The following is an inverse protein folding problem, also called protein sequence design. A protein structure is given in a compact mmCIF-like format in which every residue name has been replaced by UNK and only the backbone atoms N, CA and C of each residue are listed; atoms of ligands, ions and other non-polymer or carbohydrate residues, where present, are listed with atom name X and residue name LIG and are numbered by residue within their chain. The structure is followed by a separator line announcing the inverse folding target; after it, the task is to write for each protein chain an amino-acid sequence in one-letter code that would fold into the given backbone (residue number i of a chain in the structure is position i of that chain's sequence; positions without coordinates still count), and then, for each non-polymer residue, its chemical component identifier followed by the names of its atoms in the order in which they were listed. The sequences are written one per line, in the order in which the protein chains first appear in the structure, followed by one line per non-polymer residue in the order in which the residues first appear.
data_IF_874135843005
#
_entry.id   IF_874135843005
#
_cell.length_a   1.000
_cell.length_b   1.000
_cell.length_c   1.000
_cell.angle_alpha   90.00
_cell.angle_beta   90.00
_cell.angle_gamma   90.00
#
_symmetry.space_group_name_H-M   'P 1'
#
loop_
_entity.id
_entity.type
_entity.pdbx_description
1 polymer ?
#
# COMPACT_ATOMS: atom_id res chain seq x y z
N UNK A 1 -10.38 8.16 -11.63
CA UNK A 1 -8.64 8.79 -11.22
C UNK A 1 -8.46 8.38 -10.22
N UNK A 2 -9.37 7.86 -8.73
CA UNK A 2 -9.32 7.14 -7.47
C UNK A 2 -8.69 5.93 -7.98
N UNK A 3 -9.08 5.56 -8.86
CA UNK A 3 -8.85 3.39 -8.57
C UNK A 3 -6.94 3.73 -9.48
N UNK A 4 -7.48 4.78 -10.17
CA UNK A 4 -5.73 4.81 -10.52
C UNK A 4 -4.22 5.29 -9.50
N UNK A 5 -5.17 6.32 -8.89
CA UNK A 5 -4.28 6.47 -8.03
C UNK A 5 -4.20 6.16 -6.62
N UNK A 6 -5.27 5.41 -6.24
CA UNK A 6 -4.63 3.54 -5.58
C UNK A 6 -4.48 2.93 -5.83
N UNK A 7 -4.34 2.28 -6.76
CA UNK A 7 -3.51 0.70 -7.79
C UNK A 7 -1.84 1.53 -8.06
N UNK A 8 -1.80 2.92 -8.20
CA UNK A 8 -0.39 3.22 -7.98
C UNK A 8 0.34 3.24 -6.90
N UNK A 9 0.02 3.14 -5.89
CA UNK A 9 -0.26 3.07 -4.39
C UNK A 9 0.38 1.37 -4.14
N UNK A 10 -0.75 0.98 -4.23
CA UNK A 10 -0.34 -0.49 -4.01
C UNK A 10 0.33 -1.17 -4.83
N UNK A 11 0.02 -1.45 -6.04
CA UNK A 11 0.92 -1.99 -7.30
C UNK A 11 2.65 -1.11 -7.62
N UNK A 12 2.42 0.13 -7.12
CA UNK A 12 3.55 0.76 -7.36
C UNK A 12 4.78 1.10 -6.09
N UNK A 13 4.27 1.98 -5.21
CA UNK A 13 4.76 2.18 -4.11
C UNK A 13 5.49 1.59 -2.82
N UNK A 14 4.08 0.64 -2.98
CA UNK A 14 3.60 -0.90 -2.00
C UNK A 14 4.43 -2.18 -2.19
N UNK A 15 3.79 -2.81 -3.03
CA UNK A 15 4.33 -4.05 -4.61
C UNK A 15 5.85 -4.30 -5.03
N UNK A 16 5.50 -3.13 -5.77
CA UNK A 16 6.86 -3.27 -6.82
C UNK A 16 8.15 -2.38 -5.82
N UNK A 17 7.91 -1.08 -5.62
CA UNK A 17 9.52 -0.28 -4.87
C UNK A 17 9.76 -1.36 -3.03
N UNK A 18 8.33 -1.00 -2.23
CA UNK A 18 8.66 -0.83 -0.75
C UNK A 18 9.28 -2.31 -0.73
N UNK A 19 8.57 -3.56 -1.06
CA UNK A 19 8.41 -5.12 -1.10
C UNK A 19 9.25 -6.06 -2.33
N UNK A 20 9.25 -5.33 -3.52
CA UNK A 20 9.53 -5.97 -4.81
C UNK A 20 9.66 -7.33 -5.12
N UNK A 21 7.91 -7.42 -4.74
CA UNK A 21 7.18 -8.47 -4.91
C UNK A 21 7.18 -8.91 -6.27
N UNK A 22 7.33 -8.12 -7.44
CA UNK A 22 7.48 -8.37 -8.82
C UNK A 22 8.51 -7.19 -8.91
N UNK A 23 8.88 -7.55 -10.48
CA UNK A 23 9.34 -6.66 -11.28
C UNK A 23 8.68 -6.09 -12.72
N UNK A 24 8.98 -4.78 -12.68
CA UNK A 24 8.02 -3.89 -13.93
C UNK A 24 8.87 -3.43 -15.08
N UNK A 25 8.56 -3.51 -16.07
CA UNK A 25 9.18 -2.57 -17.29
C UNK A 25 9.20 -0.88 -16.84
N UNK A 26 10.07 -0.37 -17.68
CA UNK A 26 9.94 1.45 -17.62
C UNK A 26 8.65 1.72 -18.17
N UNK A 27 7.40 1.10 -18.81
CA UNK A 27 6.43 2.12 -19.41
C UNK A 27 5.74 1.80 -18.07
N UNK A 28 5.47 0.47 -17.69
CA UNK A 28 4.86 0.57 -16.37
C UNK A 28 4.99 1.43 -15.19
N UNK A 29 6.57 1.30 -15.06
CA UNK A 29 6.79 2.16 -13.89
C UNK A 29 7.00 3.77 -13.79
N UNK A 30 6.57 4.41 -14.88
CA UNK A 30 6.10 5.82 -15.65
C UNK A 30 4.63 6.00 -15.26
N UNK A 31 4.10 4.76 -15.53
CA UNK A 31 2.23 4.97 -15.58
C UNK A 31 2.53 5.22 -13.82
N UNK A 32 2.84 4.00 -13.16
CA UNK A 32 3.02 3.83 -11.55
C UNK A 32 3.53 4.82 -10.73
N UNK A 33 4.28 5.54 -11.28
CA UNK A 33 5.27 7.13 -10.63
C UNK A 33 4.06 8.51 -10.82
N UNK A 34 3.72 8.13 -11.98
CA UNK A 34 2.93 9.30 -12.53
C UNK A 34 1.64 9.56 -11.37
N UNK A 35 0.67 8.61 -11.79
CA UNK A 35 -0.59 8.13 -10.82
C UNK A 35 0.03 8.61 -9.15
N UNK A 36 0.94 7.56 -8.90
CA UNK A 36 1.03 7.67 -7.20
C UNK A 36 1.80 9.26 -7.07
N UNK A 37 2.21 10.18 -7.80
CA UNK A 37 2.61 11.63 -7.70
C UNK A 37 1.28 11.46 -7.87
N UNK A 38 0.55 11.82 -8.20
CA UNK A 38 -1.01 12.25 -8.04
C UNK A 38 -1.50 11.85 -7.04
N UNK A 39 -1.68 10.89 -6.27
CA UNK A 39 -1.85 10.22 -5.37
C UNK A 39 -1.26 11.52 -4.29
N UNK A 40 -0.33 12.10 -3.83
CA UNK A 40 0.09 12.89 -3.13
C UNK A 40 0.53 12.44 -1.56
N UNK A 41 0.97 11.10 -1.75
CA UNK A 41 1.58 10.54 -0.43
C UNK A 41 2.96 10.81 -0.43
N UNK A 42 3.89 11.85 -0.48
CA UNK A 42 4.83 11.73 -0.01
C UNK A 42 5.51 11.40 -0.98
N UNK A 43 7.49 11.70 -1.46
CA UNK A 43 7.55 11.01 -2.58
C UNK A 43 7.82 9.91 -2.53
N UNK A 44 8.17 8.53 -3.24
CA UNK A 44 8.42 6.90 -3.52
C UNK A 44 9.47 6.91 -2.31
N UNK A 45 10.27 7.53 -2.83
CA UNK A 45 11.82 7.46 -1.85
C UNK A 45 10.93 7.52 -0.26
N UNK A 46 10.80 8.66 0.28
CA UNK A 46 10.15 8.80 1.57
C UNK A 46 9.27 7.71 2.08
N UNK A 47 7.71 7.34 0.86
CA UNK A 47 6.91 6.36 1.36
C UNK A 47 7.15 5.15 1.25
N UNK A 48 8.75 4.65 1.24
CA UNK A 48 8.66 3.26 0.79
C UNK A 48 9.91 3.07 2.38
N UNK A 49 10.35 4.30 2.29
CA UNK A 49 11.34 4.26 3.66
C UNK A 49 10.24 3.96 5.28
N UNK A 50 9.33 4.44 4.91
CA UNK A 50 8.55 4.99 6.48
C UNK A 50 7.80 3.25 6.34
N UNK A 51 7.41 3.05 4.76
CA UNK A 51 7.02 1.64 4.77
C UNK A 51 7.94 0.50 5.19
N UNK A 52 9.12 1.00 5.02
CA UNK A 52 9.80 -0.62 5.14
C UNK A 52 10.18 -0.60 7.09
N UNK A 53 10.53 0.29 7.39
CA UNK A 53 10.33 0.92 9.13
C UNK A 53 9.22 0.36 9.38
N UNK A 54 8.05 0.46 9.36
CA UNK A 54 6.98 -0.21 9.33
C UNK A 54 6.97 -1.59 9.85
N UNK A 55 7.41 -2.29 8.50
CA UNK A 55 7.13 -3.64 8.42
C UNK A 55 8.09 -4.25 9.46
N UNK A 56 9.38 -3.66 9.49
CA UNK A 56 10.32 -4.16 10.17
C UNK A 56 10.09 -3.98 12.08
N UNK A 57 9.47 -2.80 12.25
CA UNK A 57 9.36 -2.42 13.49
C UNK A 57 7.84 -2.15 13.87
N UNK A 58 6.97 -2.73 12.85
CA UNK A 58 5.81 -2.92 13.21
C UNK A 58 5.10 -2.63 14.47
N UNK A 59 4.45 -1.40 15.21
CA UNK A 59 3.64 -1.09 16.42
C UNK A 59 4.28 -0.88 17.90
N UNK A 60 5.90 -0.24 17.00
CA UNK A 60 6.68 -0.22 17.75
C UNK A 60 7.03 1.55 17.94
N UNK A 61 7.44 1.78 19.05
CA UNK A 61 7.91 3.82 18.53
C UNK A 61 8.86 4.10 17.32
N UNK A 62 9.72 2.99 16.45
CA UNK A 62 9.95 3.08 15.28
C UNK A 62 9.21 2.73 14.46
N UNK A 63 7.73 2.66 14.72
CA UNK A 63 6.63 2.64 12.97
C UNK A 63 6.08 4.10 13.06
N UNK A 64 6.67 4.32 12.20
CA UNK A 64 5.98 5.93 11.84
C UNK A 64 4.41 5.87 12.31
N UNK A 65 3.77 4.79 11.97
CA UNK A 65 2.61 4.75 12.34
C UNK A 65 1.56 3.78 13.35
N UNK A 66 2.57 3.96 14.32
CA UNK A 66 2.41 2.78 15.34
C UNK A 66 1.03 2.51 15.87
N UNK A 67 0.11 1.33 15.48
CA UNK A 67 -1.33 1.36 15.83
C UNK A 67 -1.55 1.19 17.32
N UNK A 68 -0.61 0.93 18.34
CA UNK A 68 -0.54 0.77 19.73
C UNK A 68 -0.65 2.18 20.21
N UNK A 69 -0.46 3.18 19.47
CA UNK A 69 -1.19 4.76 20.34
C UNK A 69 -2.37 4.51 19.49
N UNK A 70 -3.05 4.30 19.53
CA UNK A 70 -4.80 3.95 18.81
C UNK A 70 -4.96 4.93 17.11
N UNK A 71 -6.26 4.71 17.16
CA UNK A 71 -6.52 4.38 15.75
C UNK A 71 -6.73 5.89 15.26
N UNK A 72 -7.14 7.17 16.04
CA UNK A 72 -6.38 8.46 15.54
C UNK A 72 -5.43 8.46 14.88
N UNK A 73 -4.44 8.07 15.94
CA UNK A 73 -2.85 8.48 15.72
C UNK A 73 -2.56 7.50 14.14
N UNK A 74 -2.62 6.53 14.28
CA UNK A 74 -1.90 5.48 13.15
C UNK A 74 -3.37 5.83 11.67
N UNK A 75 -4.14 6.68 12.22
CA UNK A 75 -5.41 6.93 11.02
C UNK A 75 -4.60 7.88 10.07
N UNK A 76 -4.34 8.94 11.12
CA UNK A 76 -4.14 10.72 10.56
C UNK A 76 -2.84 11.23 11.63
N UNK A 77 -3.07 11.29 12.78
CA UNK A 77 -2.28 11.94 13.96
C UNK A 77 -1.02 12.46 13.83
N UNK A 78 -0.46 11.22 13.43
CA UNK A 78 0.93 10.56 13.34
C UNK A 78 1.49 11.73 12.23
N UNK A 79 0.70 12.18 10.79
CA UNK A 79 0.84 13.26 10.15
C UNK A 79 1.45 14.65 10.93
N UNK A 80 0.36 14.72 11.96
CA UNK A 80 0.28 16.43 12.33
C UNK A 80 1.25 15.96 13.72
N UNK A 81 2.19 15.19 14.24
CA UNK A 81 3.15 15.81 14.92
C UNK A 81 4.19 15.31 14.63
N UNK A 82 5.56 15.68 14.95
CA UNK A 82 6.72 15.20 15.31
C UNK A 82 7.12 13.86 15.06
N UNK A 83 7.97 13.31 14.18
CA UNK A 83 8.22 11.89 14.35
C UNK A 83 8.84 11.25 15.48
N UNK A 84 8.12 10.01 16.20
CA UNK A 84 9.29 10.03 17.25
C UNK A 84 10.75 9.89 17.15
N UNK A 85 11.89 10.23 18.29
CA UNK A 85 13.08 9.80 17.82
C UNK A 85 13.76 8.00 17.56
N UNK A 86 13.43 7.73 18.00
CA UNK A 86 13.19 5.80 17.76
C UNK A 86 13.55 5.79 15.96
N UNK A 87 12.56 6.38 15.15
CA UNK A 87 11.92 6.31 13.53
C UNK A 87 13.36 6.31 12.90
N UNK A 88 14.13 8.22 13.35
CA UNK A 88 15.67 8.58 12.93
C UNK A 88 16.74 7.87 13.71
N UNK A 89 16.42 7.03 14.78
CA UNK A 89 17.60 5.93 15.29
C UNK A 89 17.55 4.40 14.59
N UNK A 90 16.88 4.22 14.04
CA UNK A 90 16.92 2.90 13.31
C UNK A 90 16.48 3.17 11.70
N UNK A 91 16.34 4.36 11.47
CA UNK A 91 16.17 4.36 10.11
C UNK A 91 17.50 4.21 8.83
N UNK A 92 18.50 4.08 10.18
CA UNK A 92 19.44 3.36 8.66
C UNK A 92 19.77 1.55 8.46
N UNK A 93 18.71 1.53 9.49
CA UNK A 93 18.90 -0.17 9.20
C UNK A 93 17.87 -0.78 8.40
N UNK A 94 16.98 -0.38 8.02
CA UNK A 94 15.90 -0.28 6.51
C UNK A 94 16.96 -0.06 5.51
N UNK A 95 17.10 -0.98 4.45
CA UNK A 95 17.90 -0.68 3.30
C UNK A 95 16.77 0.21 2.24
N UNK A 96 17.88 0.92 1.79
CA UNK A 96 17.34 1.85 0.71
C UNK A 96 18.04 2.15 -0.97
N UNK A 97 18.80 1.54 -0.65
CA UNK A 97 20.18 1.37 -2.13
C UNK A 97 19.89 1.40 -3.21
N UNK A 98 18.15 0.56 -3.53
CA UNK A 98 17.58 -0.07 -4.71
C UNK A 98 16.70 1.58 -4.90
N UNK A 99 16.16 1.58 -4.10
CA UNK A 99 15.39 3.23 -4.28
C UNK A 99 16.04 4.14 -4.67
N UNK A 100 17.48 4.69 -4.08
CA UNK A 100 18.27 5.58 -4.29
C UNK A 100 19.06 5.35 -5.70
N UNK A 101 19.28 4.05 -6.08
CA UNK A 101 19.75 3.82 -7.13
C UNK A 101 19.07 3.86 -8.17
N UNK A 102 17.67 4.13 -8.45
CA UNK A 102 17.13 4.52 -9.16
C UNK A 102 16.60 6.03 -9.66
N UNK A 103 17.00 6.03 -10.84
CA UNK A 103 17.09 7.22 -11.26
C UNK A 103 15.81 7.87 -11.60
N UNK A 104 14.78 6.91 -11.78
CA UNK A 104 13.67 7.16 -12.11
C UNK A 104 12.98 7.86 -10.79
N UNK A 105 12.71 7.49 -9.40
CA UNK A 105 12.77 7.54 -8.31
C UNK A 105 13.29 9.06 -7.77
N UNK A 106 14.50 8.95 -8.02
CA UNK A 106 15.34 10.05 -7.80
C UNK A 106 14.78 11.41 -8.24
N UNK A 107 14.25 11.28 -9.56
CA UNK A 107 14.07 12.39 -10.46
C UNK A 107 12.14 12.90 -9.97
N UNK A 108 11.89 11.57 -9.53
CA UNK A 108 10.35 12.23 -8.65
C UNK A 108 10.50 12.71 -7.73
N UNK A 109 11.79 12.15 -6.58
CA UNK A 109 11.71 13.16 -5.47
C UNK A 109 12.50 14.25 -5.44
N UNK A 110 13.51 14.62 -6.53
CA UNK A 110 13.99 16.09 -6.22
C UNK A 110 13.33 16.89 -6.84
N UNK A 111 12.22 16.47 -7.97
CA UNK A 111 10.97 17.87 -8.56
C UNK A 111 9.53 17.10 -7.31
N UNK A 112 9.49 16.64 -6.70
CA UNK A 112 8.17 16.50 -6.12
C UNK A 112 7.52 17.53 -6.01
N UNK A 113 7.45 18.59 -5.64
CA UNK A 113 6.66 19.56 -5.20
C UNK A 113 5.84 20.28 -6.72
N UNK A 114 7.05 20.39 -8.06
CA UNK A 114 6.76 20.68 -8.83
C UNK A 114 5.93 19.42 -9.82
N UNK A 115 5.83 18.40 -9.55
CA UNK A 115 5.36 16.99 -10.00
C UNK A 115 4.05 16.82 -9.39
N UNK A 116 3.62 17.24 -8.17
CA UNK A 116 2.42 17.07 -7.42
C UNK A 116 1.27 18.48 -8.02
N UNK A 117 2.02 19.71 -8.17
CA UNK A 117 1.65 21.13 -8.88
C UNK A 117 0.72 20.28 -9.72
N UNK A 118 1.52 19.70 -10.97
CA UNK A 118 1.12 18.97 -11.79
C UNK A 118 0.08 18.29 -11.95
N UNK A 119 0.46 17.05 -11.63
CA UNK A 119 -0.43 15.29 -11.94
C UNK A 119 -1.51 15.41 -10.53
N UNK A 120 -1.15 16.26 -9.29
CA UNK A 120 -2.80 16.04 -8.44
C UNK A 120 -3.18 17.40 -8.43
N UNK A 121 -2.55 18.33 -9.33
CA UNK A 121 -3.71 19.66 -8.66
C UNK A 121 -4.06 20.17 -10.17
N UNK A 122 -2.99 20.48 -10.85
CA UNK A 122 -3.17 21.46 -12.17
C UNK A 122 -4.19 20.12 -13.64
N UNK A 123 -3.79 19.48 -14.00
CA UNK A 123 -4.12 18.53 -14.96
C UNK A 123 -5.50 17.85 -14.13
N UNK A 124 -5.90 17.27 -12.57
CA UNK A 124 -6.91 16.62 -12.43
C UNK A 124 -8.28 18.25 -12.54
N UNK A 125 -8.01 19.10 -12.19
CA UNK A 125 -8.66 20.38 -12.27
C UNK A 125 -8.52 20.80 -13.76
N UNK A 126 -7.73 20.84 -14.57
CA UNK A 126 -8.22 21.31 -16.06
C UNK A 126 -8.81 20.10 -16.93
N UNK A 127 -8.53 19.16 -16.83
CA UNK A 127 -9.13 17.90 -17.70
C UNK A 127 -10.39 17.83 -17.92
N UNK A 128 -11.44 18.16 -17.15
CA UNK A 128 -12.82 17.91 -17.01
C UNK A 128 -13.36 19.25 -17.69
N UNK A 129 -12.79 20.39 -17.85
CA UNK A 129 -13.07 21.53 -18.25
C UNK A 129 -13.38 21.47 -19.92
N UNK A 130 -12.67 20.18 -20.00
CA UNK A 130 -12.56 19.80 -21.75
C UNK A 130 -13.93 19.47 -22.52
N UNK A 131 -14.93 19.10 -21.09
CA UNK A 131 -15.84 18.57 -21.87
C UNK A 131 -16.87 19.03 -20.82
N UNK A 132 -16.60 20.19 -20.79
CA UNK A 132 -17.73 21.27 -20.40
C UNK A 132 -18.24 21.32 -18.69
N UNK A 133 -17.12 20.84 -17.80
CA UNK A 133 -17.54 21.02 -16.27
C UNK A 133 -16.73 22.57 -16.01
N UNK A 134 -17.31 22.84 -14.88
CA UNK A 134 -16.83 24.39 -14.07
C UNK A 134 -15.78 23.44 -13.43
N UNK A 135 -15.06 25.16 -13.62
CA UNK A 135 -13.32 24.74 -13.15
C UNK A 135 -13.44 24.61 -11.82
N UNK A 136 -14.67 25.09 -10.98
CA UNK A 136 -14.60 24.96 -9.97
C UNK A 136 -15.40 23.32 -9.23
N UNK A 137 -16.45 22.60 -9.86
CA UNK A 137 -16.44 21.59 -9.54
C UNK A 137 -15.61 21.11 -9.90
N UNK A 138 -14.60 20.62 -10.90
CA UNK A 138 -13.31 20.17 -11.06
C UNK A 138 -12.23 20.09 -9.99
N UNK A 139 -12.00 21.34 -9.12
CA UNK A 139 -10.78 21.39 -8.80
C UNK A 139 -11.81 20.95 -7.19
N UNK A 140 -12.81 21.22 -6.97
CA UNK A 140 -13.23 20.78 -5.47
C UNK A 140 -13.97 19.07 -5.16
N UNK A 141 -14.23 18.69 -6.83
CA UNK A 141 -14.73 17.20 -6.35
C UNK A 141 -13.44 16.49 -7.40
N UNK A 142 -12.85 16.32 -8.11
CA UNK A 142 -11.73 15.81 -8.84
C UNK A 142 -10.44 15.87 -8.41
N UNK A 143 -10.06 17.52 -7.91
CA UNK A 143 -8.90 17.65 -6.99
C UNK A 143 -9.56 17.08 -5.43
N UNK A 144 -9.92 18.16 -4.90
CA UNK A 144 -9.87 17.80 -2.99
C UNK A 144 -10.92 16.77 -2.42
N UNK A 145 -11.83 16.26 -3.15
CA UNK A 145 -12.35 15.13 -2.67
C UNK A 145 -11.91 13.94 -2.83
N UNK A 146 -11.58 13.97 -4.27
CA UNK A 146 -10.94 12.86 -4.44
C UNK A 146 -9.68 12.49 -3.60
N UNK A 147 -8.74 13.47 -3.39
CA UNK A 147 -7.43 13.62 -2.64
C UNK A 147 -7.42 12.53 -0.94
N UNK A 148 -8.65 13.74 -0.51
CA UNK A 148 -9.05 13.70 0.39
C UNK A 148 -9.47 11.89 0.89
N UNK A 149 -10.38 11.37 0.14
CA UNK A 149 -11.15 10.17 -0.17
C UNK A 149 -9.59 9.28 -0.18
N UNK A 150 -8.91 9.31 -1.31
CA UNK A 150 -7.23 9.02 -1.61
C UNK A 150 -6.91 8.62 -0.18
N UNK A 151 -6.66 9.98 0.57
CA UNK A 151 -5.84 9.39 2.10
C UNK A 151 -6.57 8.98 2.78
N UNK A 152 -7.90 8.96 3.68
CA UNK A 152 -8.66 8.17 4.22
C UNK A 152 -8.75 6.51 4.21
N UNK A 153 -8.84 6.19 2.74
CA UNK A 153 -8.84 4.95 2.12
C UNK A 153 -7.70 4.27 2.41
N UNK A 154 -6.40 5.39 2.20
CA UNK A 154 -5.09 4.25 2.70
C UNK A 154 -4.42 4.51 4.37
N UNK A 155 -4.92 5.44 4.70
CA UNK A 155 -5.23 5.12 6.04
C UNK A 155 -5.61 4.56 6.98
N UNK A 156 -6.95 3.61 6.91
CA UNK A 156 -7.45 2.80 6.95
C UNK A 156 -6.80 1.70 7.19
N UNK A 157 -6.09 1.17 6.15
CA UNK A 157 -5.02 0.24 6.29
C UNK A 157 -4.03 0.71 7.52
N UNK A 158 -2.93 1.68 7.82
CA UNK A 158 -2.46 1.40 8.70
C UNK A 158 -3.46 1.79 10.26
N UNK A 159 -4.83 1.79 10.15
CA UNK A 159 -5.71 2.21 11.08
C UNK A 159 -6.79 0.88 11.58
N UNK A 160 -7.40 0.74 10.71
CA UNK A 160 -8.63 -0.42 10.81
C UNK A 160 -8.07 -1.46 10.68
N UNK A 161 -7.18 -1.81 9.64
CA UNK A 161 -6.51 -3.13 9.28
C UNK A 161 -5.31 -3.35 10.45
N UNK A 162 -4.85 -3.05 11.50
CA UNK A 162 -4.29 -3.31 12.97
C UNK A 162 -5.06 -3.70 13.73
N UNK A 163 -6.51 -2.94 13.61
CA UNK A 163 -7.14 -3.30 14.77
C UNK A 163 -8.58 -4.06 14.85
N UNK A 164 -9.17 -4.43 13.58
CA UNK A 164 -10.60 -4.80 13.59
C UNK A 164 -10.32 -5.83 12.27
N UNK A 165 -10.86 -7.12 12.75
CA UNK A 165 -10.64 -8.46 11.84
C UNK A 165 -10.04 -9.72 12.49
N UNK A 166 -9.78 -10.33 11.45
CA UNK A 166 -9.48 -11.94 11.96
C UNK A 166 -7.73 -11.97 11.87
N UNK A 167 -6.82 -12.68 12.07
CA UNK A 167 -5.74 -13.59 11.94
C UNK A 167 -5.61 -14.28 11.84
N UNK A 168 -6.01 -15.04 10.89
CA UNK A 168 -5.72 -16.17 10.30
C UNK A 168 -4.50 -16.83 9.87
N UNK A 169 -3.30 -16.39 9.99
CA UNK A 169 -2.13 -16.38 9.10
C UNK A 169 -1.14 -16.19 10.58
N UNK A 170 -1.45 -15.62 11.65
CA UNK A 170 0.05 -14.95 12.71
C UNK A 170 -1.49 -14.56 13.37
N UNK A 171 -1.61 -14.75 15.01
CA UNK A 171 -2.35 -14.10 15.80
C UNK A 171 -1.71 -13.04 16.68
N UNK A 172 -0.56 -13.62 16.49
CA UNK A 172 1.84 -12.57 17.21
C UNK A 172 1.41 -11.16 17.37
N UNK A 173 0.59 -10.80 15.46
CA UNK A 173 0.80 -9.27 14.98
C UNK A 173 -0.07 -8.77 15.51
N UNK A 174 -0.05 -7.36 15.69
CA UNK A 174 -1.59 -6.49 15.27
C UNK A 174 -2.41 -6.57 14.02
N UNK A 175 -1.62 -6.68 12.69
CA UNK A 175 -2.26 -6.62 11.62
C UNK A 175 -3.56 -7.80 11.36
N UNK A 176 -4.62 -7.42 11.00
CA UNK A 176 -5.86 -8.42 10.33
C UNK A 176 -6.97 -8.45 8.98
N UNK A 177 -7.12 -9.22 9.39
CA UNK A 177 -7.60 -9.19 7.81
C UNK A 177 -8.73 -8.96 7.78
N UNK A 178 -9.41 -7.40 6.75
CA UNK A 178 -10.63 -6.42 6.50
C UNK A 178 -11.00 -6.33 5.60
N UNK A 179 -11.64 -7.34 4.88
CA UNK A 179 -12.55 -7.20 3.90
C UNK A 179 -13.31 -6.11 3.45
N UNK A 180 -13.52 -4.78 3.93
CA UNK A 180 -14.18 -3.82 4.03
C UNK A 180 -13.31 -2.94 2.92
N UNK A 181 -11.64 -2.59 4.37
CA UNK A 181 -10.47 -2.13 3.78
C UNK A 181 -9.95 -3.16 2.34
N UNK A 182 -10.38 -4.30 2.15
CA UNK A 182 -9.82 -4.43 1.33
C UNK A 182 -10.19 -3.94 -0.10
N UNK A 183 -11.72 -3.81 0.18
CA UNK A 183 -12.76 -3.67 -1.29
C UNK A 183 -12.30 -2.05 -1.47
N UNK A 184 -12.12 -1.14 -0.74
CA UNK A 184 -12.10 0.09 -0.45
C UNK A 184 -10.84 0.68 -1.22
N UNK A 185 -9.41 0.02 -0.47
CA UNK A 185 -8.38 -0.22 -0.50
C UNK A 185 -7.47 -1.44 -1.53
N UNK A 186 -8.29 -1.39 -2.70
CA UNK A 186 -8.08 -2.11 -3.48
C UNK A 186 -7.59 -3.40 -3.48
N UNK A 187 -7.35 -3.89 -2.42
CA UNK A 187 -6.17 -5.29 -2.41
C UNK A 187 -5.88 -4.69 -0.96
N UNK A 188 -5.50 -4.10 -0.68
CA UNK A 188 -4.79 -3.83 0.76
C UNK A 188 -5.12 -4.48 2.28
N UNK A 189 -6.54 -4.90 2.30
CA UNK A 189 -7.57 -5.19 3.40
C UNK A 189 -6.88 -6.37 4.49
N UNK A 190 -6.32 -7.26 3.44
CA UNK A 190 -5.71 -8.78 3.70
C UNK A 190 -4.23 -8.47 4.77
N UNK A 191 -4.15 -7.74 5.59
CA UNK A 191 -3.02 -7.07 6.19
C UNK A 191 -2.57 -8.38 6.91
N UNK A 192 -3.53 -8.84 7.94
CA UNK A 192 -2.95 -10.02 8.57
C UNK A 192 -1.77 -11.28 7.62
N UNK A 193 -2.23 -11.56 6.39
CA UNK A 193 -1.42 -11.87 5.02
C UNK A 193 -0.42 -11.59 4.83
N UNK A 194 -0.76 -10.13 4.68
CA UNK A 194 0.64 -8.98 4.34
C UNK A 194 1.66 -8.73 5.30
N UNK A 195 1.78 -8.98 6.44
CA UNK A 195 2.55 -9.08 6.95
C UNK A 195 3.53 -10.08 8.00
N UNK A 196 2.29 -10.83 7.36
CA UNK A 196 3.14 -12.78 7.40
C UNK A 196 4.07 -12.68 6.47
N UNK A 197 3.50 -12.31 5.42
CA UNK A 197 4.56 -12.48 3.98
C UNK A 197 4.38 -11.47 3.15
N UNK A 198 5.37 -10.39 3.43
CA UNK A 198 5.24 -9.27 2.80
C UNK A 198 5.83 -9.32 1.21
N UNK A 199 6.14 -10.25 1.01
CA UNK A 199 6.98 -10.55 -0.48
C UNK A 199 6.30 -11.10 -1.55
N UNK A 200 5.06 -11.34 -1.30
CA UNK A 200 4.06 -11.95 -1.96
C UNK A 200 3.28 -11.01 -2.48
N UNK A 201 3.47 -10.88 -3.92
CA UNK A 201 2.84 -9.50 -4.58
C UNK A 201 1.45 -9.90 -4.94
N UNK A 202 0.57 -10.44 -4.64
CA UNK A 202 -0.98 -10.95 -4.14
C UNK A 202 -1.03 -9.94 -2.86
N UNK A 203 -0.70 -9.68 -2.08
CA UNK A 203 -0.63 -9.28 -0.99
C UNK A 203 -1.96 -10.04 0.10
N UNK A 204 -2.47 -11.26 -0.48
CA UNK A 204 -3.01 -11.86 -0.35
C UNK A 204 -3.39 -12.99 -1.13
N UNK A 205 -4.23 -13.87 0.30
CA UNK A 205 -4.50 -15.36 -0.30
C UNK A 205 -5.71 -15.09 -0.75
N UNK A 206 -6.92 -14.78 0.04
CA UNK A 206 -8.20 -14.82 0.14
C UNK A 206 -8.91 -13.58 -0.73
N UNK A 207 -9.68 -13.32 -1.16
CA UNK A 207 -10.77 -12.33 -2.00
C UNK A 207 -10.71 -12.80 -3.52
N UNK A 208 -10.09 -13.12 -4.00
CA UNK A 208 -9.73 -13.15 -5.34
C UNK A 208 -9.82 -11.78 -6.04
N UNK A 209 -10.00 -11.76 -6.95
CA UNK A 209 -9.91 -10.48 -7.79
C UNK A 209 -11.13 -9.22 -7.59
N UNK A 210 -11.99 -9.72 -6.78
CA UNK A 210 -13.56 -9.01 -6.35
C UNK A 210 -12.93 -8.10 -5.34
N UNK A 211 -12.03 -8.58 -4.46
CA UNK A 211 -11.39 -7.52 -3.06
C UNK A 211 -9.78 -7.37 -3.34
N UNK A 212 -9.44 -7.91 -4.75
CA UNK A 212 -8.12 -7.43 -4.74
C UNK A 212 -7.65 -6.70 -6.37
N UNK A 213 -8.16 -5.96 -6.57
CA UNK A 213 -8.26 -5.21 -7.61
C UNK A 213 -6.26 -5.40 -8.28
N UNK A 214 -5.62 -4.78 -7.82
CA UNK A 214 -4.42 -4.41 -7.75
C UNK A 214 -3.90 -5.70 -8.78
N UNK A 215 -4.12 -7.04 -7.89
CA UNK A 215 -3.73 -8.52 -8.32
C UNK A 215 -3.91 -8.55 -9.82
N UNK A 216 -5.72 -8.46 -9.88
CA UNK A 216 -5.95 -8.26 -11.17
C UNK A 216 -5.35 -7.28 -12.21
N UNK A 217 -4.58 -6.36 -11.78
CA UNK A 217 -4.06 -4.99 -12.51
C UNK A 217 -2.60 -5.80 -12.90
N UNK A 218 -1.78 -6.15 -11.95
CA UNK A 218 -0.10 -7.10 -11.89
C UNK A 218 -0.24 -7.76 -13.26
N UNK A 219 -1.65 -8.67 -12.72
CA UNK A 219 -1.26 -9.90 -14.10
C UNK A 219 -1.72 -9.64 -15.17
N UNK A 220 -2.41 -8.47 -15.50
CA UNK A 220 -2.60 -8.25 -16.85
C UNK A 220 -1.26 -7.46 -17.29
N UNK A 221 -0.66 -7.07 -16.40
CA UNK A 221 0.60 -6.35 -17.07
C UNK A 221 1.62 -7.07 -16.77
N UNK A 222 1.51 -8.32 -16.90
CA UNK A 222 2.39 -9.45 -16.82
C UNK A 222 1.97 -10.25 -17.76
N UNK A 223 0.47 -10.52 -18.38
CA UNK A 223 0.23 -10.84 -19.58
C UNK A 223 0.47 -10.27 -20.88
N UNK A 224 0.53 -9.03 -20.60
CA UNK A 224 1.65 -8.01 -22.01
C UNK A 224 2.96 -7.84 -21.66
N UNK A 225 3.75 -8.48 -20.86
CA UNK A 225 5.27 -8.88 -20.38
C UNK A 225 5.46 -7.00 -20.05
N UNK A 226 4.61 -6.59 -19.24
CA UNK A 226 4.73 -5.33 -18.75
C UNK A 226 5.40 -5.74 -17.13
N UNK A 227 5.10 -7.01 -16.44
CA UNK A 227 5.16 -7.22 -15.67
C UNK A 227 5.63 -8.70 -15.57
N UNK A 228 6.99 -8.82 -14.27
CA UNK A 228 7.69 -9.99 -14.52
C UNK A 228 8.02 -10.67 -13.31
N UNK A 229 8.48 -11.94 -13.12
CA UNK A 229 8.94 -12.70 -11.92
C UNK A 229 7.99 -12.27 -10.53
N UNK A 230 6.65 -12.35 -10.58
CA UNK A 230 5.89 -12.44 -9.46
C UNK A 230 6.27 -13.49 -8.70
N UNK A 231 6.06 -12.69 -7.29
CA UNK A 231 6.57 -14.14 -6.05
C UNK A 231 4.95 -14.09 -5.56
N UNK A 232 4.63 -15.51 -5.51
CA UNK A 232 4.02 -16.18 -4.63
C UNK A 232 4.39 -16.77 -3.41
N UNK A 233 3.90 -17.09 -1.76
CA UNK A 233 3.66 -18.05 -1.63
C UNK A 233 3.49 -19.30 -1.68
N UNK A 234 4.19 -20.53 -1.28
CA UNK A 234 3.68 -21.77 -1.65
C UNK A 234 2.57 -22.35 -0.94
N UNK A 235 1.54 -23.02 -1.30
CA UNK A 235 0.46 -23.57 -0.34
C UNK A 235 0.71 -24.15 0.88
N UNK A 236 1.82 -25.15 1.26
CA UNK A 236 2.71 -26.07 1.72
C UNK A 236 2.93 -25.11 2.89
N UNK A 237 3.83 -23.52 2.12
CA UNK A 237 4.23 -22.89 3.00
C UNK A 237 3.21 -22.21 4.32
N UNK A 238 1.92 -21.53 2.97
CA UNK A 238 0.53 -21.24 3.83
C UNK A 238 0.63 -22.20 5.06
N UNK A 239 -0.34 -23.25 4.79
CA UNK A 239 -0.83 -24.34 5.53
C UNK A 239 0.58 -24.47 6.31
N UNK A 240 1.48 -24.48 6.29
CA UNK A 240 2.27 -24.46 7.49
C UNK A 240 2.36 -23.61 8.80
N UNK A 241 1.98 -22.34 7.65
CA UNK A 241 2.08 -21.10 9.17
C UNK A 241 0.86 -20.83 9.80
N UNK A 242 -0.20 -20.89 9.09
CA UNK A 242 -1.94 -21.16 9.58
C UNK A 242 -1.53 -22.18 10.91
N UNK A 243 -1.33 -23.36 10.55
CA UNK A 243 -1.34 -24.12 11.47
C UNK A 243 -0.71 -23.81 12.69
N UNK A 244 0.54 -23.27 12.76
CA UNK A 244 1.58 -23.07 13.90
C UNK A 244 0.91 -21.57 14.71
N UNK A 245 0.66 -20.21 13.59
CA UNK A 245 0.62 -19.54 14.13
C UNK A 245 -1.09 -18.55 13.68
N UNK A 246 -1.84 -19.20 13.60
CA UNK A 246 -3.11 -19.11 13.20
C UNK A 246 -4.04 -18.36 14.17
N UNK A 247 -4.92 -17.78 14.21
CA UNK A 247 -6.24 -17.61 15.45
C UNK A 247 -7.10 -18.71 14.94
N UNK A 248 -7.47 -19.40 14.45
CA UNK A 248 -8.39 -20.58 13.63
C UNK A 248 -9.09 -20.25 12.66
N UNK A 249 -9.60 -18.93 12.54
CA UNK A 249 -10.12 -18.28 11.01
C UNK A 249 -9.84 -18.73 10.40
N UNK A 250 -9.11 -19.57 9.96
CA UNK A 250 -8.38 -19.55 8.47
C UNK A 250 -9.69 -20.89 7.68
N UNK A 251 -10.38 -20.50 6.54
CA UNK A 251 -11.37 -21.58 6.04
C UNK A 251 -11.23 -23.40 5.83
N UNK A 252 -10.31 -23.16 5.14
CA UNK A 252 -9.75 -24.07 5.21
C UNK A 252 -8.67 -25.30 6.44
N UNK A 253 -8.00 -24.57 7.09
CA UNK A 253 -7.22 -24.69 7.96
C UNK A 253 -7.01 -24.58 9.40
N UNK A 254 -8.06 -23.94 9.46
CA UNK A 254 -8.45 -23.27 11.02
C UNK A 254 -9.53 -24.36 11.85
N UNK A 255 -9.97 -25.03 11.83
CA UNK A 255 -10.49 -26.04 11.95
C UNK A 255 -9.53 -26.85 12.41
N UNK A 256 -9.08 -27.79 13.93
CA UNK A 256 -8.44 -28.82 13.90
C UNK A 256 -9.35 -30.54 13.14
N UNK A 257 -9.72 -30.44 12.34
CA UNK A 257 -10.24 -31.77 11.83
C UNK A 257 -8.87 -32.36 11.43
N UNK A 258 -8.81 -33.44 12.20
CA UNK A 258 -7.83 -34.12 12.29
C UNK A 258 -8.25 -35.41 10.86
N UNK A 259 -7.52 -35.16 10.14
CA UNK A 259 -7.90 -36.35 8.34
C UNK A 259 -7.81 -37.24 9.35
#
# INVERSE_FOLDING_TARGET
MYVFTATSVTAGAHRLWAHKAYKAKLPLQLILLSFFTMAFQNSVVDWVRDHRMHHKYCDTDADPHNAERGFFFSHMGWLMVRKHPEIKAKGHTVNMSDIHNNPLLRFQHQNYMALVLLFCFLLPSYIPVLWGETLWNAFYVSVLLRYTFTLHVTWLVNSAAHMWGTKPYDKNINPVETKIVSFLAVGEGFHNYHHTFPWDYRTAELGGYSLNFTKLFIDLMAKIGWANDLKSVSEDLLERRVKRTGDGSHPLWGWNDKI
#
